data_IF_535015887747
#
_entry.id   IF_535015887747
#
_cell.length_a   1.000
_cell.length_b   1.000
_cell.length_c   1.000
_cell.angle_alpha   90.00
_cell.angle_beta   90.00
_cell.angle_gamma   90.00
#
_symmetry.space_group_name_H-M   'P 1'
#
loop_
_entity.id
_entity.type
_entity.pdbx_description
1 polymer ?
#
# COMPACT_ATOMS: atom_id res chain seq x y z
N UNK A 1 -19.44 18.76 6.61
CA UNK A 1 -18.91 20.22 5.64
C UNK A 1 -18.80 20.13 4.20
N UNK A 2 -18.92 21.01 3.33
CA UNK A 2 -18.31 21.18 1.76
C UNK A 2 -16.50 20.75 1.67
N UNK A 3 -16.10 19.73 0.80
CA UNK A 3 -14.65 19.50 0.72
C UNK A 3 -14.10 20.52 0.40
N UNK A 4 -12.69 20.35 1.27
CA UNK A 4 -12.01 21.32 0.93
C UNK A 4 -11.17 21.42 -0.47
N UNK A 5 -11.20 21.87 -1.43
CA UNK A 5 -10.13 21.18 -2.63
C UNK A 5 -8.81 20.92 -2.55
N UNK A 6 -8.40 22.69 -1.44
CA UNK A 6 -6.83 22.38 -1.34
C UNK A 6 -6.21 21.66 -0.92
N UNK A 7 -6.92 20.92 0.06
CA UNK A 7 -6.41 19.53 1.06
C UNK A 7 -6.70 18.26 -0.22
N UNK A 8 -7.22 18.34 -0.89
CA UNK A 8 -7.46 17.03 -1.53
C UNK A 8 -6.57 17.26 -2.91
N UNK A 9 -6.35 18.29 -3.45
CA UNK A 9 -5.12 18.54 -4.30
C UNK A 9 -3.96 18.44 -3.83
N UNK A 10 -3.34 18.62 -2.66
CA UNK A 10 -2.31 18.62 -1.79
C UNK A 10 -2.44 17.40 -1.26
N UNK A 11 -2.99 16.14 -1.09
CA UNK A 11 -2.96 14.95 -1.32
C UNK A 11 -2.34 14.31 -2.59
N UNK A 12 -3.08 14.60 -3.19
CA UNK A 12 -2.98 14.00 -4.60
C UNK A 12 -1.55 15.00 -5.14
N UNK A 13 -1.07 15.31 -5.09
CA UNK A 13 0.74 15.74 -5.13
C UNK A 13 1.57 14.83 -4.19
N UNK A 14 1.37 14.98 -3.04
CA UNK A 14 1.99 13.98 -2.21
C UNK A 14 2.00 12.88 -2.46
N UNK A 15 0.82 12.13 -3.18
CA UNK A 15 1.12 10.51 -3.69
C UNK A 15 1.75 10.83 -4.80
N UNK A 16 1.85 11.44 -5.45
CA UNK A 16 2.35 11.76 -6.89
C UNK A 16 3.87 11.42 -6.62
N UNK A 17 3.95 12.76 -5.27
CA UNK A 17 5.48 12.53 -4.76
C UNK A 17 6.08 11.33 -4.23
N UNK A 18 5.24 10.53 -3.51
CA UNK A 18 5.39 8.73 -3.06
C UNK A 18 5.65 7.85 -4.55
N UNK A 19 4.85 8.42 -5.50
CA UNK A 19 5.36 7.25 -6.67
C UNK A 19 6.58 7.49 -7.12
N UNK A 20 6.81 8.93 -7.34
CA UNK A 20 7.77 9.23 -8.03
C UNK A 20 9.40 8.87 -7.29
N UNK A 21 9.28 9.04 -5.93
CA UNK A 21 10.59 8.38 -5.12
C UNK A 21 10.37 7.02 -5.17
N UNK A 22 9.01 5.99 -5.48
CA UNK A 22 9.10 4.72 -5.44
C UNK A 22 9.39 4.04 -6.93
N UNK A 23 9.47 5.04 -7.74
CA UNK A 23 9.29 4.77 -9.42
C UNK A 23 11.18 4.91 -9.36
N UNK A 24 11.88 5.83 -8.40
CA UNK A 24 13.64 5.96 -8.96
C UNK A 24 14.44 4.55 -7.90
N UNK A 25 13.57 3.99 -6.84
CA UNK A 25 13.70 2.93 -6.42
C UNK A 25 13.77 1.77 -7.13
N UNK A 26 12.96 1.44 -8.06
CA UNK A 26 12.80 0.60 -8.95
C UNK A 26 13.14 0.94 -10.10
N UNK A 27 13.93 1.57 -10.57
CA UNK A 27 14.71 1.83 -11.44
C UNK A 27 16.13 1.61 -11.32
N UNK A 28 16.32 1.98 -10.26
CA UNK A 28 17.78 1.92 -9.41
C UNK A 28 17.85 0.17 -9.03
N UNK A 29 16.63 -0.21 -8.66
CA UNK A 29 17.48 -1.38 -8.14
C UNK A 29 17.75 -2.72 -9.59
N UNK A 30 16.35 -2.20 -10.68
CA UNK A 30 15.89 -3.07 -11.60
C UNK A 30 16.55 -2.60 -12.62
N UNK A 31 17.03 -1.86 -13.36
CA UNK A 31 17.14 -1.20 -14.67
C UNK A 31 18.40 -0.69 -14.80
N UNK A 32 18.89 0.84 -13.88
CA UNK A 32 19.83 1.73 -13.41
C UNK A 32 20.38 1.98 -12.32
N UNK A 33 20.99 1.50 -11.96
CA UNK A 33 21.70 1.73 -10.33
C UNK A 33 22.18 3.32 -10.22
N UNK A 34 22.85 3.83 -11.00
CA UNK A 34 23.52 5.08 -11.67
C UNK A 34 22.03 6.15 -11.34
N UNK A 35 21.25 5.58 -11.66
CA UNK A 35 19.67 6.82 -11.67
C UNK A 35 19.30 7.84 -10.60
N UNK A 36 19.46 8.87 -10.73
CA UNK A 36 19.25 9.99 -9.81
C UNK A 36 18.14 9.36 -8.65
N UNK A 37 18.37 9.30 -7.39
CA UNK A 37 17.01 8.63 -6.53
C UNK A 37 16.34 10.16 -6.46
N UNK A 38 15.12 10.15 -6.59
CA UNK A 38 13.69 11.52 -5.69
C UNK A 38 13.98 11.46 -4.52
N UNK A 39 14.63 11.63 -3.62
CA UNK A 39 15.00 11.60 -2.39
C UNK A 39 14.06 12.33 -2.03
N UNK A 40 13.50 13.76 -2.25
CA UNK A 40 12.59 14.81 -1.71
C UNK A 40 11.11 14.20 -2.27
N UNK A 41 11.20 13.16 -2.62
CA UNK A 41 9.65 12.24 -2.79
C UNK A 41 8.80 11.89 -1.19
N UNK A 42 9.90 11.42 -0.30
CA UNK A 42 9.97 10.93 1.07
C UNK A 42 8.89 12.14 1.86
N UNK A 43 9.26 13.72 1.63
CA UNK A 43 7.95 14.60 2.19
C UNK A 43 6.64 14.40 1.61
N UNK A 44 6.38 13.14 0.55
CA UNK A 44 5.16 13.42 0.15
C UNK A 44 4.28 12.36 1.03
N UNK A 45 5.04 11.26 1.67
CA UNK A 45 4.84 10.25 2.60
C UNK A 45 4.28 11.00 3.97
N UNK A 46 4.70 11.87 4.57
CA UNK A 46 4.75 13.12 5.45
C UNK A 46 3.20 13.73 5.50
N UNK A 47 3.68 14.30 4.16
CA UNK A 47 2.18 15.13 3.93
C UNK A 47 0.88 13.96 3.75
N UNK A 48 1.17 13.21 2.68
CA UNK A 48 -0.28 12.61 2.79
C UNK A 48 -0.53 11.79 3.76
N UNK A 49 -0.16 10.87 4.87
CA UNK A 49 -0.35 10.47 6.51
C UNK A 49 -1.09 11.68 6.71
N UNK A 50 -0.40 12.66 6.98
CA UNK A 50 -1.03 14.56 8.04
C UNK A 50 -2.43 14.61 7.78
N UNK A 51 -2.50 14.88 6.02
CA UNK A 51 -3.40 15.13 5.30
C UNK A 51 -4.83 14.28 6.05
N UNK A 52 -4.43 12.61 5.53
CA UNK A 52 -5.66 11.64 5.65
C UNK A 52 -5.64 11.40 7.09
N UNK A 53 -4.70 12.08 8.66
CA UNK A 53 -5.25 11.54 9.19
C UNK A 53 -6.13 12.84 9.88
N UNK A 54 -6.26 14.24 9.70
CA UNK A 54 -6.81 15.18 9.70
C UNK A 54 -8.20 15.27 9.13
N UNK A 55 -8.24 14.76 7.96
CA UNK A 55 -9.33 14.45 6.38
C UNK A 55 -10.22 13.52 7.90
N UNK A 56 -9.89 12.09 7.90
CA UNK A 56 -10.26 11.22 8.88
C UNK A 56 -11.11 11.80 10.22
N UNK A 57 -10.33 12.40 11.32
CA UNK A 57 -10.57 13.21 12.31
C UNK A 57 -12.12 14.29 11.78
N UNK A 58 -11.79 14.95 11.31
CA UNK A 58 -12.64 16.18 10.62
C UNK A 58 -14.38 15.17 10.12
N UNK A 59 -13.95 14.22 9.17
CA UNK A 59 -14.82 13.42 8.95
C UNK A 59 -16.13 12.80 10.13
N UNK A 60 -14.82 12.09 11.28
CA UNK A 60 -15.59 11.57 12.45
C UNK A 60 -15.78 12.51 13.43
N UNK A 61 -15.74 13.78 13.59
CA UNK A 61 -16.41 14.73 14.38
C UNK A 61 -17.73 15.11 14.38
N UNK A 62 -17.46 15.68 12.49
CA UNK A 62 -18.80 15.88 12.12
C UNK A 62 -19.76 14.58 12.03
N UNK A 63 -19.56 13.25 12.16
CA UNK A 63 -20.41 12.52 12.18
C UNK A 63 -19.90 11.50 12.70
N UNK A 64 -20.49 11.44 14.23
CA UNK A 64 -19.53 10.43 14.82
C UNK A 64 -20.26 9.00 14.48
N UNK A 65 -18.79 8.27 14.84
CA UNK A 65 -19.02 6.56 14.03
C UNK A 65 -18.79 5.52 14.61
N UNK A 66 -19.59 4.52 14.90
CA UNK A 66 -18.87 3.74 16.23
C UNK A 66 -17.82 3.00 15.60
N UNK A 67 -16.32 2.47 16.24
CA UNK A 67 -15.45 1.79 15.88
C UNK A 67 -16.18 0.33 14.59
N UNK A 68 -17.27 -0.29 15.08
CA UNK A 68 -17.58 -1.33 14.36
C UNK A 68 -17.83 -0.92 12.91
N UNK A 69 -18.28 0.26 12.74
CA UNK A 69 -18.99 0.89 11.21
C UNK A 69 -17.85 1.38 11.19
N UNK A 70 -16.43 1.68 11.70
CA UNK A 70 -15.68 2.62 10.85
C UNK A 70 -14.44 1.34 10.32
N UNK A 71 -14.71 0.34 10.95
CA UNK A 71 -13.99 -0.86 10.89
C UNK A 71 -14.53 -1.78 9.34
N UNK A 72 -15.83 -1.79 9.29
CA UNK A 72 -16.71 -1.83 8.26
C UNK A 72 -16.46 -1.50 6.82
N UNK A 73 -16.47 -0.40 6.93
CA UNK A 73 -16.20 0.79 5.79
C UNK A 73 -14.75 0.67 5.65
N UNK A 74 -13.92 0.69 6.00
CA UNK A 74 -12.24 -0.07 6.07
C UNK A 74 -12.47 -1.47 5.22
N UNK A 75 -12.87 -2.04 5.79
CA UNK A 75 -13.00 -3.26 5.29
C UNK A 75 -13.61 -3.83 3.60
N UNK A 76 -14.53 -3.38 3.71
CA UNK A 76 -15.28 -2.60 2.26
C UNK A 76 -14.61 -2.22 1.55
N UNK A 77 -13.69 -1.45 1.65
CA UNK A 77 -13.09 -0.80 0.61
C UNK A 77 -11.74 -1.39 0.89
N UNK A 78 -10.37 -2.20 1.69
CA UNK A 78 -9.69 -2.29 1.48
C UNK A 78 -9.56 -3.76 0.99
N UNK A 79 -10.31 -4.63 1.83
CA UNK A 79 -10.39 -6.27 1.57
C UNK A 79 -10.26 -6.11 -0.46
N UNK A 80 -11.41 -6.08 -0.78
CA UNK A 80 -12.24 -6.88 -2.01
C UNK A 80 -10.54 -6.09 -3.22
N UNK A 81 -10.16 -5.01 -2.99
CA UNK A 81 -8.86 -4.28 -3.51
C UNK A 81 -7.79 -5.38 -3.16
N UNK A 82 -7.52 -5.07 -2.22
CA UNK A 82 -5.95 -6.22 -1.55
C UNK A 82 -6.22 -7.77 -1.96
N UNK A 83 -7.25 -8.38 -2.06
CA UNK A 83 -7.26 -9.51 -2.79
C UNK A 83 -7.47 -9.65 -4.36
N UNK A 84 -8.25 -8.56 -4.87
CA UNK A 84 -8.11 -8.38 -6.37
C UNK A 84 -6.01 -7.88 -6.98
N UNK A 85 -5.56 -7.42 -6.06
CA UNK A 85 -4.18 -7.18 -6.10
C UNK A 85 -3.11 -7.89 -6.09
N UNK A 86 -3.70 -9.23 -5.23
CA UNK A 86 -3.08 -10.32 -4.77
C UNK A 86 -3.24 -11.83 -4.97
N UNK A 87 -4.43 -11.61 -6.22
CA UNK A 87 -4.03 -13.04 -6.85
C UNK A 87 -3.56 -12.86 -8.13
N UNK A 88 -3.15 -11.72 -8.94
CA UNK A 88 -2.24 -11.61 -9.90
C UNK A 88 -0.82 -11.84 -9.85
N UNK A 89 -0.49 -11.21 -8.39
CA UNK A 89 0.80 -11.19 -7.37
C UNK A 89 1.20 -12.63 -7.08
N UNK A 90 0.21 -13.70 -6.90
CA UNK A 90 0.58 -14.80 -6.40
C UNK A 90 1.23 -15.49 -7.67
N UNK A 91 0.62 -15.39 -8.69
CA UNK A 91 0.37 -16.01 -10.14
C UNK A 91 1.72 -15.89 -10.86
N UNK A 92 2.40 -14.43 -10.22
CA UNK A 92 3.26 -14.10 -11.41
C UNK A 92 4.54 -14.24 -10.71
N UNK A 93 5.92 -14.77 -11.03
CA UNK A 93 7.05 -14.59 -10.40
C UNK A 93 7.89 -13.80 -11.30
N UNK A 94 8.99 -13.29 -10.64
CA UNK A 94 9.68 -12.05 -11.54
C UNK A 94 11.06 -12.30 -10.94
N UNK A 95 11.69 -13.90 -10.82
CA UNK A 95 13.15 -13.83 -10.69
C UNK A 95 13.54 -14.28 -11.72
N UNK A 96 12.60 -14.96 -12.72
CA UNK A 96 13.88 -15.98 -13.83
C UNK A 96 12.91 -14.64 -15.45
N UNK A 97 12.18 -13.60 -14.97
CA UNK A 97 10.99 -12.93 -16.02
C UNK A 97 9.76 -13.38 -15.46
N UNK A 98 8.65 -12.73 -16.40
CA UNK A 98 7.36 -12.48 -16.09
C UNK A 98 6.93 -14.13 -16.62
N UNK A 99 6.72 -14.66 -15.74
CA UNK A 99 6.42 -16.66 -15.42
C UNK A 99 4.78 -16.46 -14.77
N UNK A 100 4.32 -17.55 -15.36
CA UNK A 100 3.38 -17.98 -14.29
C UNK A 100 3.43 -18.99 -13.24
N UNK A 101 3.37 -18.92 -12.01
CA UNK A 101 3.68 -20.00 -10.76
C UNK A 101 2.46 -20.16 -10.62
N UNK A 102 2.32 -21.58 -9.70
CA UNK A 102 1.00 -21.80 -8.69
C UNK A 102 1.96 -21.53 -7.43
N UNK A 103 1.09 -20.36 -6.88
CA UNK A 103 1.49 -19.95 -5.30
C UNK A 103 0.91 -21.28 -4.61
N UNK A 104 1.71 -21.67 -3.47
CA UNK A 104 1.69 -22.31 -2.60
C UNK A 104 0.06 -21.65 -1.56
N UNK A 105 -0.79 -22.36 -1.89
CA UNK A 105 -2.31 -22.94 -1.53
C UNK A 105 -2.21 -21.99 0.36
N UNK A 106 -1.07 -22.52 0.89
CA UNK A 106 -1.40 -21.82 2.20
C UNK A 106 -0.73 -20.68 2.40
N UNK A 107 0.31 -20.01 1.32
CA UNK A 107 0.77 -18.89 1.63
C UNK A 107 -0.35 -18.15 0.98
N UNK A 108 -1.38 -18.18 0.23
CA UNK A 108 -2.05 -17.78 -0.51
C UNK A 108 -3.50 -17.10 0.57
N UNK A 109 -3.60 -18.20 1.33
CA UNK A 109 -4.13 -18.60 2.45
C UNK A 109 -3.96 -17.45 3.40
N UNK A 110 -3.02 -17.26 4.38
CA UNK A 110 -2.06 -16.77 4.86
C UNK A 110 -2.71 -15.09 4.61
N UNK A 111 -1.70 -14.92 3.06
CA UNK A 111 -2.19 -13.56 2.64
C UNK A 111 -3.70 -12.87 2.70
N UNK A 112 -4.52 -13.49 2.30
CA UNK A 112 -6.01 -13.17 2.28
C UNK A 112 -6.29 -13.37 3.44
N UNK A 113 -5.90 -13.65 4.61
CA UNK A 113 -6.67 -13.59 5.87
C UNK A 113 -5.23 -12.51 6.58
N UNK A 114 -4.57 -11.92 6.11
CA UNK A 114 -3.57 -10.89 6.68
C UNK A 114 -3.08 -11.72 7.77
N UNK A 115 -2.55 -12.77 7.72
CA UNK A 115 -1.73 -13.65 8.45
C UNK A 115 -0.40 -13.48 8.63
N UNK A 116 0.34 -12.93 9.16
CA UNK A 116 2.10 -12.68 8.76
C UNK A 116 2.76 -14.07 8.66
N UNK A 117 3.58 -13.88 6.84
CA UNK A 117 4.29 -15.14 6.91
C UNK A 117 5.55 -14.56 6.34
N UNK A 118 6.84 -15.35 7.16
CA UNK A 118 8.38 -14.89 7.38
C UNK A 118 8.66 -15.17 6.04
N UNK A 119 9.19 -14.01 5.00
CA UNK A 119 9.79 -14.35 3.82
C UNK A 119 11.06 -13.68 4.06
N UNK A 120 12.07 -14.97 3.90
CA UNK A 120 13.70 -15.10 3.73
C UNK A 120 14.12 -14.00 2.84
N UNK A 121 13.48 -13.97 1.57
CA UNK A 121 14.27 -12.59 0.81
C UNK A 121 14.35 -11.80 0.90
N UNK A 122 13.40 -11.14 1.92
CA UNK A 122 13.18 -9.70 2.45
C UNK A 122 13.52 -9.45 4.03
N UNK A 123 14.03 -10.69 4.34
CA UNK A 123 14.28 -10.99 6.08
C UNK A 123 13.19 -10.49 6.95
N UNK A 124 11.96 -10.39 6.28
CA UNK A 124 10.77 -9.89 7.52
C UNK A 124 9.22 -10.62 7.35
N UNK A 125 8.99 -10.40 8.17
CA UNK A 125 7.26 -11.02 7.64
C UNK A 125 6.57 -10.03 6.79
N UNK A 126 6.44 -10.26 5.18
CA UNK A 126 5.84 -10.08 4.24
C UNK A 126 4.83 -11.21 3.41
N UNK A 127 3.52 -10.32 3.31
CA UNK A 127 2.67 -10.78 2.30
C UNK A 127 3.63 -10.86 0.83
N UNK A 128 2.45 -11.78 0.03
CA UNK A 128 2.25 -11.51 -1.26
C UNK A 128 2.86 -10.20 -2.20
N UNK A 129 1.76 -9.53 -1.74
CA UNK A 129 1.87 -8.11 -2.10
C UNK A 129 2.65 -7.00 -1.18
N UNK A 130 3.95 -7.14 -1.48
CA UNK A 130 4.57 -6.36 -0.13
C UNK A 130 4.05 -5.07 0.44
N UNK A 131 3.53 -4.75 0.00
CA UNK A 131 2.93 -3.06 0.36
C UNK A 131 1.66 -3.55 1.71
N UNK A 132 1.21 -4.73 1.56
CA UNK A 132 0.26 -5.13 2.81
C UNK A 132 0.74 -5.63 3.80
N UNK A 133 1.94 -5.01 4.14
CA UNK A 133 2.72 -5.60 5.60
C UNK A 133 2.19 -4.92 6.31
N UNK A 134 1.62 -3.54 6.31
CA UNK A 134 1.28 -2.94 7.08
C UNK A 134 -0.51 -3.50 7.58
N UNK A 135 -0.70 -3.99 6.41
CA UNK A 135 -2.22 -4.91 6.99
C UNK A 135 -2.04 -6.03 8.11
N UNK A 136 -0.90 -6.84 8.07
CA UNK A 136 -0.47 -8.45 8.97
C UNK A 136 0.16 -7.48 9.63
N UNK A 137 -0.76 -8.14 10.94
CA UNK A 137 -0.18 -7.63 12.83
C UNK A 137 0.38 -8.98 13.32
#
# INVERSE_FOLDING_TARGET
MPQILSIQYLRAIAAVLVVALHSTIVIRRDYAPEFPMFTTGEFGVDIFFVISGFIMWTIAAEKPTTPAAFLERRIIRIVPLYWAVTIPTAFISTDAGLTFVLPDPWSLARSFLFIPEWNEKLAMAAPIVFVGWTLNL
#
